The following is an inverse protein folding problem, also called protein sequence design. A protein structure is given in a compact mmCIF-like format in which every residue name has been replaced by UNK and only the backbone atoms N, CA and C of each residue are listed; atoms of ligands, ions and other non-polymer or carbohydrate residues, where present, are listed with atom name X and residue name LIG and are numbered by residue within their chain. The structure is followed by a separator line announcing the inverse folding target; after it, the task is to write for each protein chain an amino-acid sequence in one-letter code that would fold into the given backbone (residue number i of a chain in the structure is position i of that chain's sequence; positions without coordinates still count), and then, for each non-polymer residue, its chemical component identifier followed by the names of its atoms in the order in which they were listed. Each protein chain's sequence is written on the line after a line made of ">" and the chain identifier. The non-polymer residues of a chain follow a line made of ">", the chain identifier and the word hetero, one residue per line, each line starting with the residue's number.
data_IF_616007465836
#
_entry.id   IF_616007465836
#
_cell.length_a   1.000
_cell.length_b   1.000
_cell.length_c   1.000
_cell.angle_alpha   90.00
_cell.angle_beta   90.00
_cell.angle_gamma   90.00
#
_symmetry.space_group_name_H-M   'P 1'
#
loop_
_entity.id
_entity.type
_entity.pdbx_description
1 polymer ?
#
# COMPACT_ATOMS: atom_id res chain seq x y z
N UNK A 1 1.47 18.42 5.31
CA UNK A 1 2.79 18.20 4.68
C UNK A 1 1.48 16.53 3.87
N UNK A 2 1.92 16.19 2.43
CA UNK A 2 0.52 15.46 1.43
C UNK A 2 1.38 13.80 1.97
N UNK A 3 0.51 12.90 2.01
CA UNK A 3 0.73 11.51 2.00
C UNK A 3 0.65 10.69 0.60
N UNK A 4 1.79 10.06 0.48
CA UNK A 4 1.21 9.38 -1.16
C UNK A 4 1.72 8.11 -0.24
N UNK A 5 0.54 6.95 -0.55
CA UNK A 5 0.86 5.29 -0.74
C UNK A 5 1.31 4.60 -2.07
N UNK A 6 2.18 4.18 -2.36
CA UNK A 6 2.99 3.36 -3.54
C UNK A 6 2.63 2.22 -3.00
N UNK A 7 1.75 2.04 -4.35
CA UNK A 7 1.56 0.35 -4.81
C UNK A 7 2.81 -0.37 -4.99
N UNK A 8 2.90 -1.90 -5.19
CA UNK A 8 4.12 -2.72 -5.65
C UNK A 8 3.88 -2.67 -6.69
N UNK A 9 3.22 -2.59 -7.46
CA UNK A 9 3.19 -2.66 -9.51
C UNK A 9 4.10 -1.47 -9.56
N UNK A 10 4.38 0.04 -8.66
CA UNK A 10 5.11 0.53 -9.66
C UNK A 10 7.09 0.64 -9.62
N UNK A 11 6.87 -0.37 -8.89
CA UNK A 11 8.74 -0.30 -8.93
C UNK A 11 9.40 -0.99 -10.15
N UNK A 12 8.78 -1.86 -11.08
CA UNK A 12 9.23 -2.31 -11.74
C UNK A 12 9.41 -0.96 -13.49
N UNK A 13 8.23 -0.06 -13.09
CA UNK A 13 8.33 1.18 -13.87
C UNK A 13 9.40 2.31 -13.51
N UNK A 14 9.32 2.54 -11.93
CA UNK A 14 10.55 3.57 -11.66
C UNK A 14 11.78 2.87 -12.22
N UNK A 15 12.54 1.01 -12.23
CA UNK A 15 13.64 0.69 -12.10
C UNK A 15 13.71 0.89 -13.70
N UNK A 16 12.56 0.30 -14.61
CA UNK A 16 12.97 0.38 -16.07
C UNK A 16 13.38 1.89 -16.18
N UNK A 17 12.68 2.97 -15.77
CA UNK A 17 12.77 4.52 -16.52
C UNK A 17 13.89 5.28 -15.65
N UNK A 18 14.66 4.20 -14.85
CA UNK A 18 15.57 5.27 -13.73
C UNK A 18 15.23 6.17 -13.09
N UNK A 19 13.45 6.46 -12.85
CA UNK A 19 13.42 7.70 -12.03
C UNK A 19 13.44 7.40 -10.26
N UNK A 20 13.67 9.51 -9.93
CA UNK A 20 13.86 9.29 -8.56
C UNK A 20 12.40 9.49 -8.26
N UNK A 21 11.78 8.91 -7.09
CA UNK A 21 10.38 9.26 -6.81
C UNK A 21 11.02 11.02 -6.25
N UNK A 22 11.73 11.16 -5.40
CA UNK A 22 12.15 12.48 -4.38
C UNK A 22 11.89 13.88 -5.78
N UNK A 23 12.46 13.85 -7.12
CA UNK A 23 12.34 14.71 -8.33
C UNK A 23 10.82 15.03 -8.29
N UNK A 24 9.70 14.12 -8.57
CA UNK A 24 8.51 14.59 -8.20
C UNK A 24 7.73 14.70 -7.36
N UNK A 25 8.42 14.13 -6.10
CA UNK A 25 7.38 14.31 -4.64
C UNK A 25 8.85 14.95 -3.74
N UNK A 26 9.17 16.15 -3.63
CA UNK A 26 9.84 16.72 -2.97
C UNK A 26 9.54 16.35 -1.46
N UNK A 27 10.72 15.83 -0.23
CA UNK A 27 10.46 16.00 0.83
C UNK A 27 9.96 16.81 1.71
N UNK A 28 9.95 18.01 1.30
CA UNK A 28 9.62 19.35 2.01
C UNK A 28 8.16 19.42 1.94
N UNK A 29 7.08 18.47 0.96
CA UNK A 29 5.93 18.63 0.51
C UNK A 29 4.99 17.12 0.95
N UNK A 30 5.99 16.20 0.61
CA UNK A 30 5.39 14.44 0.24
C UNK A 30 6.13 13.76 1.35
N UNK A 31 5.38 12.97 2.31
CA UNK A 31 5.75 11.83 2.58
C UNK A 31 5.29 10.57 1.65
N UNK A 32 6.38 9.92 1.47
CA UNK A 32 6.39 8.89 0.31
C UNK A 32 5.83 7.61 1.45
N UNK A 33 4.86 6.79 1.37
CA UNK A 33 4.58 5.75 2.64
C UNK A 33 4.46 4.32 1.83
N UNK A 34 4.83 3.33 2.22
CA UNK A 34 4.48 1.94 2.47
C UNK A 34 3.62 1.41 3.13
N UNK A 35 2.63 0.77 2.69
CA UNK A 35 1.76 -0.04 3.33
C UNK A 35 2.22 -1.38 4.19
N UNK A 36 2.16 -1.95 5.84
CA UNK A 36 2.80 -2.86 5.98
C UNK A 36 2.28 -3.78 5.02
N UNK A 37 1.14 -4.40 3.98
CA UNK A 37 1.07 -5.16 3.26
C UNK A 37 1.44 -4.89 2.11
N UNK A 38 1.96 -3.73 1.66
CA UNK A 38 2.94 -3.26 0.47
C UNK A 38 4.79 -4.04 0.89
N UNK A 39 4.89 -3.86 2.47
CA UNK A 39 6.43 -4.96 2.95
C UNK A 39 6.28 -6.11 2.80
N UNK A 40 5.53 -6.87 3.31
CA UNK A 40 4.77 -8.26 2.77
C UNK A 40 5.33 -8.92 1.52
N UNK A 41 4.61 -8.05 0.58
CA UNK A 41 4.88 -8.29 -0.73
C UNK A 41 6.50 -8.35 -1.30
N UNK A 42 6.92 -7.07 -1.16
CA UNK A 42 8.44 -6.87 -1.20
C UNK A 42 9.32 -8.07 -0.66
N UNK A 43 8.83 -8.22 0.66
CA UNK A 43 9.51 -9.60 1.84
C UNK A 43 9.63 -10.87 0.97
N UNK A 44 8.67 -10.91 0.05
CA UNK A 44 8.08 -12.64 -0.40
C UNK A 44 8.29 -12.47 -1.63
N UNK A 45 9.38 -11.38 -2.34
CA UNK A 45 9.81 -11.44 -3.74
C UNK A 45 11.08 -12.72 -4.01
N UNK A 46 11.24 -13.55 -4.98
CA UNK A 46 11.91 -14.47 -4.74
C UNK A 46 12.92 -14.48 -5.36
N UNK A 47 14.04 -14.63 -4.82
CA UNK A 47 15.73 -14.22 -5.42
C UNK A 47 15.86 -14.89 -6.31
N UNK A 48 15.05 -14.65 -7.67
CA UNK A 48 15.47 -15.11 -8.58
C UNK A 48 16.58 -14.31 -9.54
N UNK A 49 17.35 -14.80 -10.35
CA UNK A 49 18.25 -13.70 -11.02
C UNK A 49 17.64 -12.53 -12.02
N UNK A 50 16.51 -12.51 -12.09
CA UNK A 50 15.63 -11.49 -13.06
C UNK A 50 14.95 -10.68 -11.81
N UNK A 51 15.06 -11.03 -10.58
CA UNK A 51 14.18 -10.06 -9.70
C UNK A 51 15.16 -9.86 -8.19
N UNK A 52 16.22 -10.28 -8.27
CA UNK A 52 17.76 -9.22 -7.51
C UNK A 52 17.67 -8.15 -7.43
N UNK A 53 17.65 -7.63 -9.27
CA UNK A 53 18.21 -6.38 -9.01
C UNK A 53 16.95 -5.27 -8.89
N UNK A 54 15.48 -5.93 -9.14
CA UNK A 54 14.43 -5.08 -8.91
C UNK A 54 14.34 -4.94 -7.30
N UNK A 55 14.46 -6.34 -6.59
CA UNK A 55 14.73 -6.24 -4.98
C UNK A 55 15.39 -5.40 -4.28
N UNK A 56 16.71 -5.41 -5.00
CA UNK A 56 17.49 -4.45 -4.44
C UNK A 56 17.43 -2.86 -4.71
N UNK A 57 17.19 -2.93 -5.82
CA UNK A 57 16.68 -1.51 -6.07
C UNK A 57 15.54 -0.29 -5.04
N UNK A 58 14.02 -2.06 -4.88
CA UNK A 58 13.20 -1.10 -3.80
C UNK A 58 13.84 -1.32 -2.80
N UNK A 59 14.59 -2.28 -2.04
CA UNK A 59 15.23 -2.09 -0.53
C UNK A 59 16.05 -0.89 -0.68
N UNK A 60 16.96 -0.49 -1.34
CA UNK A 60 17.08 1.13 -1.53
C UNK A 60 16.60 2.09 -1.54
N UNK A 61 15.64 2.45 -2.07
CA UNK A 61 14.40 3.45 -2.14
C UNK A 61 14.03 3.33 -1.09
N UNK A 62 13.32 1.75 -0.49
CA UNK A 62 12.93 1.81 1.30
C UNK A 62 13.55 2.17 2.04
N UNK A 63 15.18 2.08 2.16
CA UNK A 63 15.63 2.78 3.41
C UNK A 63 15.86 4.21 3.19
N UNK A 64 15.46 5.06 2.40
CA UNK A 64 16.31 6.17 1.81
C UNK A 64 14.84 7.79 1.86
N UNK A 65 13.89 7.00 1.34
CA UNK A 65 12.45 7.67 0.68
C UNK A 65 11.42 7.03 1.26
N UNK A 66 11.29 6.18 1.68
CA UNK A 66 9.61 5.66 1.90
C UNK A 66 9.72 5.18 3.23
N UNK A 67 8.51 5.77 3.82
CA UNK A 67 8.42 5.47 5.30
C UNK A 67 7.48 4.31 5.54
N UNK A 68 7.90 3.01 5.98
CA UNK A 68 7.11 2.15 6.24
C UNK A 68 5.51 2.45 7.77
N UNK A 69 4.20 2.57 6.84
CA UNK A 69 3.71 2.88 8.05
C UNK A 69 2.57 1.55 8.21
N UNK A 70 2.25 1.28 9.61
CA UNK A 70 1.50 0.75 10.36
C UNK A 70 0.36 0.68 10.88
N UNK A 71 -0.80 -0.26 10.62
CA UNK A 71 -2.14 0.55 11.46
C UNK A 71 -1.94 -0.34 12.82
N UNK A 72 -2.68 0.22 14.29
CA UNK A 72 -2.77 -0.07 15.16
C UNK A 72 -3.98 -1.17 15.14
N UNK A 73 -3.79 -2.17 15.93
CA UNK A 73 -4.78 -3.14 15.96
C UNK A 73 -4.39 -4.56 17.36
N UNK A 74 -5.50 -5.24 17.41
CA UNK A 74 -5.08 -6.17 18.63
C UNK A 74 -4.64 -7.41 17.85
N UNK A 75 -3.81 -8.39 18.33
CA UNK A 75 -3.06 -9.66 17.05
C UNK A 75 -4.17 -10.45 17.34
N UNK A 76 -3.70 -11.36 16.10
CA UNK A 76 -5.02 -12.47 15.36
C UNK A 76 -4.00 -13.99 15.44
N UNK A 77 -4.87 -14.26 16.17
CA UNK A 77 -4.21 -15.52 16.65
C UNK A 77 -4.18 -16.68 15.58
N UNK A 78 -4.52 -16.53 15.05
CA UNK A 78 -4.47 -17.03 13.00
C UNK A 78 -3.09 -16.75 11.96
N UNK A 79 -2.54 -15.83 12.85
CA UNK A 79 -1.47 -15.18 12.10
C UNK A 79 -0.47 -15.08 13.33
N UNK A 80 1.07 -15.88 12.50
CA UNK A 80 2.32 -15.78 13.33
C UNK A 80 2.35 -14.37 14.01
N UNK A 81 3.42 -14.11 14.60
CA UNK A 81 3.89 -12.91 15.33
C UNK A 81 4.47 -11.66 14.31
N UNK A 82 5.58 -12.00 13.10
CA UNK A 82 5.80 -11.19 11.98
C UNK A 82 4.53 -11.35 11.07
N UNK A 83 3.42 -12.41 10.77
CA UNK A 83 2.39 -12.21 9.87
C UNK A 83 1.29 -11.29 10.12
N UNK A 84 1.15 -10.58 12.09
CA UNK A 84 0.21 -9.86 11.93
C UNK A 84 0.02 -8.29 11.62
N UNK A 85 -1.60 -8.76 10.70
CA UNK A 85 -1.42 -6.97 9.86
C UNK A 85 -1.62 -5.87 10.67
N UNK A 86 -1.79 -5.81 12.04
CA UNK A 86 -1.69 -4.61 12.70
C UNK A 86 -0.78 -4.69 13.55
N UNK A 87 0.04 -3.72 14.38
CA UNK A 87 1.22 -3.17 15.18
C UNK A 87 0.52 -2.75 16.40
N UNK A 88 1.14 -3.05 17.19
CA UNK A 88 0.89 -2.95 18.86
C UNK A 88 1.11 -1.43 18.99
N UNK A 89 0.49 -0.55 20.03
CA UNK A 89 1.15 0.27 20.90
C UNK A 89 2.41 0.76 20.98
N UNK A 90 2.86 2.42 20.52
CA UNK A 90 3.97 2.91 19.59
C UNK A 90 4.62 2.38 18.50
N UNK A 91 4.18 1.10 17.66
CA UNK A 91 4.04 1.13 16.51
C UNK A 91 3.08 1.23 15.28
N UNK A 92 2.30 0.83 15.80
CA UNK A 92 0.61 1.48 14.84
C UNK A 92 0.25 2.61 15.06
N UNK A 93 -0.08 3.14 13.83
CA UNK A 93 -1.09 4.52 13.68
C UNK A 93 -2.66 4.29 13.81
N UNK A 94 -3.23 4.85 14.30
CA UNK A 94 -4.76 5.06 14.11
C UNK A 94 -5.41 5.37 13.01
N UNK A 95 -6.28 4.66 12.65
CA UNK A 95 -7.01 4.76 11.28
C UNK A 95 -7.97 5.57 11.48
N UNK A 96 -8.55 6.42 10.44
CA UNK A 96 -9.83 7.28 10.32
C UNK A 96 -11.16 6.81 10.34
N UNK A 97 -11.99 6.81 10.92
CA UNK A 97 -13.38 6.49 10.46
C UNK A 97 -13.64 6.00 9.17
N UNK A 98 -13.80 7.06 8.17
CA UNK A 98 -13.51 6.53 6.40
C UNK A 98 -13.11 5.18 6.40
N UNK A 99 -11.59 5.32 6.54
CA UNK A 99 -10.54 4.28 6.11
C UNK A 99 -11.33 2.76 6.38
N UNK A 100 -11.90 2.85 7.79
CA UNK A 100 -12.10 1.69 8.68
C UNK A 100 -13.49 1.27 7.60
N UNK A 101 -14.88 2.16 7.98
CA UNK A 101 -15.51 1.74 6.86
C UNK A 101 -14.99 1.49 5.15
N UNK A 102 -14.50 2.01 4.29
CA UNK A 102 -13.90 1.35 3.19
C UNK A 102 -13.25 0.18 3.13
N UNK A 103 -12.61 -0.38 4.27
CA UNK A 103 -12.26 -1.43 4.70
C UNK A 103 -12.86 -2.33 4.99
N UNK A 104 -13.90 -2.10 5.03
CA UNK A 104 -14.87 -3.25 5.66
C UNK A 104 -15.81 -3.48 4.28
N UNK A 105 -16.38 -2.48 3.85
CA UNK A 105 -16.98 -2.65 2.92
C UNK A 105 -16.00 -3.77 1.72
N UNK A 106 -14.73 -3.30 1.12
CA UNK A 106 -13.83 -3.66 0.41
C UNK A 106 -13.71 -4.85 0.60
N UNK A 107 -13.24 -5.30 2.33
CA UNK A 107 -13.06 -7.05 2.34
C UNK A 107 -14.73 -7.62 2.08
N UNK A 108 -15.09 -7.16 2.51
CA UNK A 108 -17.07 -7.90 2.17
C UNK A 108 -17.31 -7.85 0.65
N UNK A 109 -16.70 -7.35 -0.56
CA UNK A 109 -17.04 -7.18 -1.46
C UNK A 109 -15.89 -8.32 -2.02
N UNK A 110 -14.88 -7.89 -1.84
CA UNK A 110 -13.36 -8.90 -2.30
C UNK A 110 -12.15 -9.24 -1.59
N UNK A 111 -12.33 -9.41 -0.46
CA UNK A 111 -12.09 -10.49 0.77
C UNK A 111 -12.24 -11.83 0.45
N UNK A 112 -11.04 -12.40 0.89
CA UNK A 112 -11.00 -14.28 0.60
C UNK A 112 -9.85 -14.66 1.32
N UNK A 113 -10.09 -15.40 1.98
CA UNK A 113 -9.10 -16.29 2.57
C UNK A 113 -8.23 -17.24 1.59
N UNK A 114 -8.51 -16.86 0.65
CA UNK A 114 -7.74 -17.93 -0.35
C UNK A 114 -5.73 -16.98 -0.54
N UNK A 115 -4.70 -17.66 -0.71
CA UNK A 115 -3.54 -17.37 -1.31
C UNK A 115 -3.35 -17.64 -2.73
N UNK A 116 -2.78 -16.71 -3.39
CA UNK A 116 -2.31 -17.05 -4.87
C UNK A 116 -1.59 -18.07 -5.21
N UNK A 117 -0.19 -18.38 -3.97
CA UNK A 117 0.64 -19.65 -3.42
C UNK A 117 0.39 -19.68 -1.73
N UNK A 118 0.47 -21.14 -1.40
CA UNK A 118 0.75 -21.80 -0.50
C UNK A 118 1.81 -20.64 0.94
N UNK A 119 2.85 -19.94 -0.33
CA UNK A 119 4.25 -19.62 0.47
C UNK A 119 4.12 -17.97 0.86
N UNK A 120 2.75 -17.42 0.35
CA UNK A 120 3.01 -16.20 0.01
C UNK A 120 1.85 -15.65 1.83
N UNK A 121 2.22 -14.34 2.49
CA UNK A 121 1.84 -14.31 3.60
C UNK A 121 0.29 -13.49 3.74
N UNK A 122 0.12 -13.10 2.45
CA UNK A 122 -0.73 -12.33 2.43
C UNK A 122 -2.39 -12.90 1.35
N UNK A 123 -3.33 -12.80 1.99
CA UNK A 123 -4.51 -12.90 1.08
C UNK A 123 -4.70 -12.42 -0.05
N UNK A 124 -5.72 -13.45 -0.95
CA UNK A 124 -5.75 -12.48 -3.11
C UNK A 124 -6.11 -11.60 -2.33
N UNK A 125 -6.26 -10.01 -2.86
CA UNK A 125 -6.31 -8.68 -2.97
C UNK A 125 -6.28 -7.92 -1.58
N UNK A 126 -5.47 -8.76 -0.69
CA UNK A 126 -5.59 -8.11 1.06
C UNK A 126 -4.78 -6.84 0.61
N UNK A 127 -3.71 -6.37 -0.45
CA UNK A 127 -2.87 -5.09 -0.40
C UNK A 127 -3.70 -4.27 -1.15
N UNK A 128 -4.14 -4.73 -2.38
CA UNK A 128 -5.26 -4.07 -2.92
C UNK A 128 -6.49 -3.29 -1.82
N UNK A 129 -6.71 -4.18 -1.07
CA UNK A 129 -7.61 -3.58 -0.15
C UNK A 129 -7.13 -2.75 0.72
N UNK A 130 -6.32 -2.85 1.03
CA UNK A 130 -6.19 -1.64 2.33
C UNK A 130 -5.55 -0.62 1.71
N UNK A 131 -5.08 -0.85 0.18
CA UNK A 131 -3.98 0.49 -0.36
C UNK A 131 -5.64 1.31 -0.50
N UNK A 132 -6.48 0.76 -1.35
CA UNK A 132 -7.91 1.47 -1.46
C UNK A 132 -8.65 1.55 -0.14
N UNK A 133 -8.62 1.13 0.70
CA UNK A 133 -9.19 2.26 2.18
C UNK A 133 -8.34 3.11 2.58
N UNK A 134 -7.30 3.33 2.32
CA UNK A 134 -6.32 4.35 2.80
C UNK A 134 -6.03 5.54 1.47
N UNK A 135 -6.94 5.96 0.22
CA UNK A 135 -7.10 6.18 -0.69
C UNK A 135 -8.53 7.04 0.36
N UNK A 136 -9.01 6.74 0.48
CA UNK A 136 -9.89 7.94 1.45
C UNK A 136 -9.76 9.00 1.69
N UNK A 137 -8.34 9.15 1.81
CA UNK A 137 -7.77 10.14 3.26
C UNK A 137 -6.28 10.53 2.04
N UNK A 138 -5.45 9.37 1.73
CA UNK A 138 -3.87 10.02 1.53
C UNK A 138 -4.57 9.37 -0.30
N UNK A 139 -3.28 10.04 -1.21
CA UNK A 139 -3.05 9.93 -2.37
C UNK A 139 -2.58 8.26 -2.50
N UNK A 140 -3.14 7.54 -3.95
CA UNK A 140 -1.83 6.55 -3.61
C UNK A 140 -1.78 6.02 -5.07
N UNK A 141 -0.32 5.97 -5.32
CA UNK A 141 0.51 5.90 -6.36
C UNK A 141 0.52 4.40 -6.94
N UNK A 142 -0.32 4.26 -7.80
CA UNK A 142 -0.36 3.02 -8.90
C UNK A 142 -0.93 2.69 -10.11
N UNK A 143 0.14 1.87 -10.58
CA UNK A 143 -0.36 1.46 -12.12
C UNK A 143 -1.77 0.33 -12.49
N UNK A 144 -2.05 0.11 -11.47
CA UNK A 144 -3.23 -0.91 -11.82
C UNK A 144 -4.68 -0.04 -12.21
N UNK A 145 -5.13 -1.04 -13.70
CA UNK A 145 -5.90 -0.61 -14.60
C UNK A 145 -7.53 -2.02 -14.03
N UNK A 146 -7.11 -2.95 -13.46
CA UNK A 146 -7.73 -4.06 -13.71
C UNK A 146 -9.17 -3.85 -12.69
N UNK A 147 -10.11 -4.44 -13.03
CA UNK A 147 -11.26 -4.50 -12.05
C UNK A 147 -10.70 -5.01 -10.67
N UNK A 148 -11.20 -4.40 -9.98
CA UNK A 148 -10.84 -4.93 -8.39
C UNK A 148 -10.90 -3.77 -7.11
N UNK A 149 -10.15 -4.39 -6.07
CA UNK A 149 -10.44 -2.97 -4.86
C UNK A 149 -10.13 -1.97 -5.50
N UNK A 150 -8.99 -1.50 -6.12
CA UNK A 150 -8.53 -0.77 -5.98
C UNK A 150 -9.12 0.32 -7.30
N UNK A 151 -9.49 -0.10 -8.47
CA UNK A 151 -10.12 0.61 -9.18
C UNK A 151 -11.73 1.02 -8.47
N UNK A 152 -12.05 -0.02 -8.46
CA UNK A 152 -13.50 0.15 -7.60
C UNK A 152 -13.63 1.43 -6.47
N UNK A 153 -12.43 1.63 -5.41
CA UNK A 153 -12.07 2.60 -4.38
C UNK A 153 -11.54 3.76 -5.62
N UNK A 154 -11.41 4.43 -6.22
CA UNK A 154 -11.18 4.98 -7.28
C UNK A 154 -11.99 5.84 -7.91
N UNK A 155 -12.74 4.97 -8.60
CA UNK A 155 -14.33 5.62 -9.22
C UNK A 155 -15.42 5.92 -8.26
N UNK A 156 -15.30 5.10 -6.63
CA UNK A 156 -16.14 5.78 -5.88
C UNK A 156 -15.43 6.67 -4.94
N UNK A 157 -14.01 7.41 -5.02
CA UNK A 157 -13.25 8.40 -4.28
C UNK A 157 -14.64 10.05 -4.48
N UNK A 158 -15.24 10.09 -3.84
CA UNK A 158 -16.03 11.35 -3.50
C UNK A 158 -15.09 12.35 -3.31
N UNK A 159 -14.96 13.25 -4.40
CA UNK A 159 -13.49 14.48 -3.87
C UNK A 159 -13.83 15.01 -3.16
N UNK A 160 -12.56 15.18 -2.57
CA UNK A 160 -12.40 16.01 -1.20
C UNK A 160 -13.22 17.75 -1.66
N UNK A 161 -13.98 17.56 -0.56
CA UNK A 161 -15.00 19.35 -1.08
C UNK A 161 -14.20 20.43 -0.56
N UNK A 162 -13.03 20.36 -1.59
CA UNK A 162 -12.22 21.26 -1.58
C UNK A 162 -11.17 21.95 -3.02
N UNK A 163 -12.15 21.91 -4.48
CA UNK A 163 -11.57 22.09 -5.17
C UNK A 163 -12.57 22.86 -5.84
N UNK A 164 -12.17 24.04 -5.62
CA UNK A 164 -12.71 25.30 -6.28
C UNK A 164 -11.52 25.95 -7.43
N UNK A 165 -10.78 25.18 -8.27
CA UNK A 165 -10.45 25.39 -9.57
C UNK A 165 -10.97 25.34 -10.64
N UNK A 166 -12.38 25.98 -10.85
CA UNK A 166 -12.89 26.08 -12.19
C UNK A 166 -11.95 27.46 -12.38
N UNK A 167 -11.41 27.56 -13.86
CA UNK A 167 -10.85 28.70 -14.74
C UNK A 167 -12.05 30.04 -14.64
#
# INVERSE_FOLDING_TARGET
>A
MINIYIDNNIWDFLLKNSLNLRDYFPAKKYRILISKYGRFEITQMPDSPDKVELKNFILSVLANDVEEVHTFGFSNPSHSESEQRSSSFGMGSFTSVSENKERARLKAEYGTTQKRKKSLILYKQEADIELGALSRTNFVLTLDKKDGPLKNASEKVIPPKNSRFQK
#
